data_IF_606222324281
#
_entry.id   IF_606222324281
#
_cell.length_a   1.000
_cell.length_b   1.000
_cell.length_c   1.000
_cell.angle_alpha   90.00
_cell.angle_beta   90.00
_cell.angle_gamma   90.00
#
_symmetry.space_group_name_H-M   'P 1'
#
loop_
_entity.id
_entity.type
_entity.pdbx_description
1 polymer ?
#
# COMPACT_ATOMS: atom_id res chain seq x y z
N UNK A 1 11.59 9.26 -2.52
CA UNK A 1 12.21 7.85 -2.65
C UNK A 1 11.20 6.75 -1.94
N UNK A 2 10.10 6.66 -0.98
CA UNK A 2 10.03 5.37 -1.39
C UNK A 2 8.41 5.17 -1.84
N UNK A 3 7.82 6.25 -2.67
CA UNK A 3 7.19 5.87 -3.92
C UNK A 3 7.26 5.37 -5.09
N UNK A 4 8.93 5.65 -5.00
CA UNK A 4 9.26 5.65 -6.94
C UNK A 4 10.10 4.01 -6.55
N UNK A 5 11.03 3.70 -5.49
CA UNK A 5 11.18 2.41 -4.90
C UNK A 5 10.42 1.55 -4.43
N UNK A 6 10.26 1.62 -3.37
CA UNK A 6 9.73 0.56 -2.18
C UNK A 6 8.51 0.05 -2.86
N UNK A 7 7.76 0.97 -3.54
CA UNK A 7 6.06 0.77 -3.74
C UNK A 7 6.34 -0.14 -4.87
N UNK A 8 7.43 0.11 -6.09
CA UNK A 8 8.04 -0.79 -7.25
C UNK A 8 8.73 -2.64 -6.48
N UNK A 9 9.23 -2.08 -5.31
CA UNK A 9 9.89 -3.52 -4.86
C UNK A 9 8.70 -4.56 -4.03
N UNK A 10 7.65 -3.32 -3.69
CA UNK A 10 6.54 -4.40 -3.13
C UNK A 10 5.15 -5.06 -3.93
N UNK A 11 5.29 -4.33 -4.99
CA UNK A 11 4.51 -4.48 -6.12
C UNK A 11 5.34 -5.93 -7.14
N UNK A 12 6.78 -5.55 -6.48
CA UNK A 12 7.31 -6.59 -7.87
C UNK A 12 7.86 -7.47 -7.09
N UNK A 13 8.08 -8.24 -6.44
CA UNK A 13 8.76 -9.27 -5.60
C UNK A 13 9.84 -9.83 -6.33
N UNK A 14 9.85 -9.99 -7.80
CA UNK A 14 10.22 -10.48 -8.65
C UNK A 14 11.95 -9.55 -8.60
N UNK A 15 12.05 -8.39 -8.61
CA UNK A 15 12.79 -7.37 -8.46
C UNK A 15 14.06 -8.06 -7.14
N UNK A 16 13.64 -9.06 -6.27
CA UNK A 16 14.71 -9.13 -5.49
C UNK A 16 14.65 -10.83 -5.30
N UNK A 17 13.87 -11.12 -5.82
CA UNK A 17 13.38 -12.39 -5.38
C UNK A 17 13.49 -13.34 -6.87
N UNK A 18 13.98 -14.63 -6.86
CA UNK A 18 13.45 -15.57 -8.03
C UNK A 18 11.83 -16.09 -8.07
N UNK A 19 10.99 -15.59 -7.98
CA UNK A 19 9.77 -16.21 -7.77
C UNK A 19 8.32 -15.69 -8.83
N UNK A 20 7.86 -16.70 -8.90
CA UNK A 20 7.13 -16.70 -10.13
C UNK A 20 5.67 -15.37 -8.81
N UNK A 21 4.99 -14.73 -9.69
CA UNK A 21 3.95 -14.12 -9.10
C UNK A 21 2.85 -14.53 -9.56
N UNK A 22 1.78 -14.69 -8.63
CA UNK A 22 0.65 -15.41 -9.71
C UNK A 22 -0.16 -13.91 -9.11
N UNK A 23 -1.60 -13.73 -10.46
CA UNK A 23 -2.68 -12.90 -9.84
C UNK A 23 -3.36 -12.42 -9.18
N UNK A 24 -3.43 -13.28 -7.92
CA UNK A 24 -3.85 -13.30 -6.82
C UNK A 24 -3.34 -12.75 -5.69
N UNK A 25 -1.75 -12.74 -5.98
CA UNK A 25 -0.80 -12.66 -5.25
C UNK A 25 -0.09 -10.84 -5.51
N UNK A 26 -0.25 -10.51 -7.25
CA UNK A 26 -0.03 -9.50 -7.35
C UNK A 26 -1.66 -8.53 -6.81
N UNK A 27 -2.97 -9.10 -6.51
CA UNK A 27 -3.62 -8.12 -7.10
C UNK A 27 -3.67 -7.94 -5.04
N UNK A 28 -3.38 -9.02 -4.34
CA UNK A 28 -2.92 -8.29 -2.54
C UNK A 28 -1.78 -7.69 -2.40
N UNK A 29 -0.54 -8.03 -3.32
CA UNK A 29 0.13 -7.04 -3.36
C UNK A 29 -0.38 -5.29 -3.67
N UNK A 30 -0.71 -4.87 -4.30
CA UNK A 30 -1.59 -3.89 -4.83
C UNK A 30 -1.92 -3.47 -3.71
N UNK A 31 -2.54 -4.11 -2.85
CA UNK A 31 -3.49 -3.86 -1.98
C UNK A 31 -2.41 -2.91 -0.41
N UNK A 32 -1.59 -3.69 -0.47
CA UNK A 32 -0.21 -3.19 0.45
C UNK A 32 0.41 -2.36 -0.20
N UNK A 33 0.38 -2.08 -1.41
CA UNK A 33 1.53 -1.39 -1.55
C UNK A 33 0.66 0.31 -1.75
N UNK A 34 -0.68 0.20 -1.95
CA UNK A 34 -1.58 1.76 -1.79
C UNK A 34 -1.69 1.92 -0.54
N UNK A 35 -1.65 0.78 0.02
CA UNK A 35 -1.25 1.15 1.63
C UNK A 35 -0.35 1.71 2.30
N UNK A 36 1.04 1.34 2.03
CA UNK A 36 2.13 2.30 2.56
C UNK A 36 2.17 3.44 1.29
N UNK A 37 1.24 3.66 0.11
CA UNK A 37 1.42 4.76 -0.80
C UNK A 37 0.11 5.89 0.26
N UNK A 38 -0.70 5.21 1.22
CA UNK A 38 -1.10 6.10 1.60
C UNK A 38 -0.65 6.53 2.73
N UNK A 39 0.24 5.78 3.80
CA UNK A 39 1.04 6.66 5.32
C UNK A 39 2.17 7.08 4.60
N UNK A 40 2.76 7.74 3.26
CA UNK A 40 3.28 8.96 2.76
C UNK A 40 2.27 10.10 2.40
N UNK A 41 1.17 9.76 2.33
CA UNK A 41 -0.11 10.90 1.79
C UNK A 41 -0.12 12.15 2.96
N UNK A 42 0.11 13.12 2.53
CA UNK A 42 -0.24 14.32 3.43
C UNK A 42 -1.79 14.78 3.76
N UNK A 43 -2.02 14.19 2.89
CA UNK A 43 -3.52 14.21 2.59
C UNK A 43 -4.63 13.36 3.59
N UNK A 44 -5.58 14.20 4.25
CA UNK A 44 -6.33 13.59 5.55
C UNK A 44 -7.86 12.71 4.53
N UNK A 45 -7.60 11.55 4.29
CA UNK A 45 -8.77 10.88 3.41
C UNK A 45 -10.24 10.99 4.51
N UNK A 46 -11.07 11.63 4.19
CA UNK A 46 -12.55 11.04 5.07
C UNK A 46 -13.05 9.26 4.11
N UNK A 47 -12.60 8.38 5.04
CA UNK A 47 -12.97 7.10 4.52
C UNK A 47 -14.78 6.94 4.74
N UNK A 48 -15.64 6.22 4.27
CA UNK A 48 -16.95 6.09 4.34
C UNK A 48 -17.61 5.11 3.58
N UNK A 49 -19.03 4.71 3.64
CA UNK A 49 -19.15 3.73 3.13
C UNK A 49 -18.98 3.32 1.62
N UNK A 50 -18.88 4.51 0.76
CA UNK A 50 -18.27 4.74 -0.64
C UNK A 50 -16.93 3.99 -1.39
N UNK A 51 -16.04 4.45 0.17
CA UNK A 51 -14.71 4.21 -0.21
C UNK A 51 -14.42 2.76 -0.88
N UNK A 52 -13.48 2.72 -1.69
CA UNK A 52 -12.65 1.43 -2.03
C UNK A 52 -12.26 0.57 -1.09
N UNK A 53 -12.85 -0.74 -0.86
CA UNK A 53 -13.02 -1.40 0.05
C UNK A 53 -11.12 -1.95 0.51
N UNK A 54 -9.96 -1.40 -0.23
CA UNK A 54 -9.13 -1.72 -0.28
C UNK A 54 -8.23 -0.62 0.54
N UNK A 55 -8.95 0.30 0.95
CA UNK A 55 -8.83 1.57 1.81
C UNK A 55 -9.09 1.64 2.78
N UNK A 56 -10.41 1.13 3.11
CA UNK A 56 -10.94 0.13 4.58
C UNK A 56 -10.66 -0.57 4.92
N UNK A 57 -9.52 -1.76 4.64
CA UNK A 57 -8.64 -2.90 5.19
C UNK A 57 -7.90 -2.24 6.06
N UNK A 58 -7.26 -0.83 5.89
CA UNK A 58 -6.30 -0.46 6.64
C UNK A 58 -6.20 0.88 7.53
N UNK A 59 -7.35 1.67 7.32
CA UNK A 59 -7.86 2.35 7.39
C UNK A 59 -7.82 2.98 8.85
N UNK A 60 -7.67 2.10 9.94
CA UNK A 60 -7.02 2.45 11.35
C UNK A 60 -5.77 1.93 11.71
N UNK A 61 -5.35 1.94 10.88
CA UNK A 61 -3.75 1.77 10.99
C UNK A 61 -2.74 3.12 10.15
N UNK A 62 -3.24 3.69 9.39
CA UNK A 62 -2.63 4.52 8.61
C UNK A 62 -2.38 5.92 9.13
N UNK A 63 -3.04 6.41 10.39
CA UNK A 63 -2.34 7.66 10.85
C UNK A 63 -1.26 6.83 11.58
N UNK A 64 -1.07 5.70 12.51
CA UNK A 64 0.09 4.96 13.15
C UNK A 64 1.17 5.25 12.17
N UNK A 65 0.77 4.72 11.08
CA UNK A 65 1.91 4.31 9.55
C UNK A 65 2.19 5.88 9.39
N UNK A 66 1.51 7.05 9.02
CA UNK A 66 2.10 8.22 9.05
C UNK A 66 2.27 8.89 9.84
N UNK A 67 2.50 8.70 11.38
CA UNK A 67 3.35 9.11 12.39
C UNK A 67 5.10 8.64 11.86
N UNK A 68 5.17 7.34 12.16
CA UNK A 68 6.09 6.78 11.36
C UNK A 68 7.30 6.99 9.88
N UNK A 69 6.24 7.56 9.10
CA UNK A 69 6.55 8.33 7.73
C UNK A 69 7.65 9.90 8.23
N UNK A 70 6.32 10.78 8.74
CA UNK A 70 6.81 11.78 9.35
C UNK A 70 8.19 12.20 10.24
#
# INVERSE_FOLDING_TARGET
LPLRFWVNVIKNPQFVFDIHKNSITDACLSVVAQTFMDSCSTSEHRLGKDSPSNKLLYAKDIPNYKSWVE
#
